data_IF_923906164689
#
_entry.id   IF_923906164689
#
_cell.length_a   1.000
_cell.length_b   1.000
_cell.length_c   1.000
_cell.angle_alpha   90.00
_cell.angle_beta   90.00
_cell.angle_gamma   90.00
#
_symmetry.space_group_name_H-M   'P 1'
#
loop_
_entity.id
_entity.type
_entity.pdbx_description
1 polymer ?
#
# COMPACT_ATOMS: atom_id res chain seq x y z
N UNK A 1 -3.94 -6.42 -9.19
CA UNK A 1 -3.08 -6.99 -7.81
C UNK A 1 -3.08 -5.69 -6.27
N UNK A 2 -2.57 -6.44 -5.09
CA UNK A 2 -1.87 -5.76 -3.80
C UNK A 2 -0.91 -4.55 -4.48
N UNK A 3 0.18 -4.61 -5.70
CA UNK A 3 1.21 -3.75 -5.85
C UNK A 3 0.62 -2.72 -6.65
N UNK A 4 -0.57 -2.73 -7.38
CA UNK A 4 -0.98 -1.19 -7.78
C UNK A 4 -2.55 -0.96 -7.59
N UNK A 5 -3.07 -1.24 -6.45
CA UNK A 5 -4.38 -1.20 -6.22
C UNK A 5 -4.51 0.08 -5.48
N UNK A 6 -3.36 0.76 -4.89
CA UNK A 6 -3.36 2.25 -4.53
C UNK A 6 -4.66 3.03 -4.89
N UNK A 7 -4.41 3.36 -6.22
CA UNK A 7 -4.88 4.55 -7.10
C UNK A 7 -7.07 4.26 -6.97
N UNK A 8 -6.55 3.13 -5.96
CA UNK A 8 -8.35 2.93 -5.73
C UNK A 8 -8.59 3.59 -4.56
N UNK A 9 -8.01 3.62 -3.64
CA UNK A 9 -8.20 4.11 -2.36
C UNK A 9 -8.23 5.62 -2.48
N UNK A 10 -7.39 6.16 -3.56
CA UNK A 10 -7.61 7.80 -3.72
C UNK A 10 -8.45 7.74 -4.30
N UNK A 11 -9.16 7.34 -5.48
CA UNK A 11 -10.52 7.67 -5.98
C UNK A 11 -11.57 7.42 -5.22
N UNK A 12 -11.80 6.55 -4.05
CA UNK A 12 -13.03 6.19 -3.55
C UNK A 12 -12.97 6.46 -2.25
N UNK A 13 -14.03 7.17 -1.74
CA UNK A 13 -13.93 6.93 -0.28
C UNK A 13 -14.80 6.14 0.71
N UNK A 14 -15.58 5.04 0.25
CA UNK A 14 -16.40 4.35 1.17
C UNK A 14 -16.02 2.73 0.34
N UNK A 15 -15.95 2.27 2.02
CA UNK A 15 -15.23 1.09 2.25
C UNK A 15 -15.97 0.02 1.22
N UNK A 16 -17.32 -0.40 0.84
CA UNK A 16 -18.00 -1.32 -0.12
C UNK A 16 -17.80 -0.96 -1.05
N UNK A 17 -17.52 0.19 -1.80
CA UNK A 17 -17.09 0.54 -2.94
C UNK A 17 -15.40 0.68 -3.54
N UNK A 18 -14.66 0.96 -2.55
CA UNK A 18 -12.98 0.26 -2.79
C UNK A 18 -13.17 -0.63 -2.42
N UNK A 19 -13.83 -2.03 -1.88
CA UNK A 19 -13.36 -3.12 -2.10
C UNK A 19 -14.37 -3.69 -3.41
N UNK A 20 -15.10 -3.07 -4.30
CA UNK A 20 -15.47 -3.56 -5.56
C UNK A 20 -14.90 -3.54 -6.61
N UNK A 21 -14.13 -2.18 -6.71
CA UNK A 21 -13.40 -1.69 -7.39
C UNK A 21 -11.70 -2.36 -7.58
N UNK A 22 -11.46 -2.81 -5.85
CA UNK A 22 -9.86 -3.27 -6.02
C UNK A 22 -10.35 -4.58 -6.39
N UNK A 23 -11.53 -4.90 -5.94
CA UNK A 23 -11.64 -6.88 -7.00
C UNK A 23 -11.79 -6.63 -8.27
N UNK A 24 -12.51 -5.84 -9.15
CA UNK A 24 -12.85 -5.53 -10.17
C UNK A 24 -11.35 -5.43 -11.06
N UNK A 25 -10.48 -4.29 -10.58
CA UNK A 25 -9.26 -3.93 -11.05
C UNK A 25 -8.05 -5.50 -10.81
N UNK A 26 -8.09 -6.12 -10.06
CA UNK A 26 -7.43 -7.19 -9.30
C UNK A 26 -7.24 -8.58 -10.41
N UNK A 27 -8.75 -8.98 -10.35
CA UNK A 27 -9.49 -9.86 -11.45
C UNK A 27 -9.12 -9.99 -12.86
N UNK A 28 -8.40 -8.67 -13.68
CA UNK A 28 -8.26 -8.47 -15.16
C UNK A 28 -7.36 -9.65 -14.85
N UNK A 29 -5.99 -9.34 -14.15
CA UNK A 29 -4.73 -10.18 -14.22
C UNK A 29 -4.48 -11.22 -12.98
N UNK A 30 -5.25 -11.13 -11.63
CA UNK A 30 -4.94 -11.50 -10.47
C UNK A 30 -6.26 -12.47 -10.23
N UNK A 31 -6.92 -13.31 -10.79
CA UNK A 31 -8.15 -13.85 -10.53
C UNK A 31 -8.69 -15.09 -9.69
N UNK A 32 -7.73 -15.30 -8.84
CA UNK A 32 -7.01 -15.80 -7.57
C UNK A 32 -7.96 -15.41 -6.40
N UNK A 33 -8.82 -16.03 -5.65
CA UNK A 33 -9.38 -15.35 -4.24
C UNK A 33 -8.42 -14.61 -3.63
N UNK A 34 -7.58 -15.52 -3.29
CA UNK A 34 -6.43 -14.63 -2.82
C UNK A 34 -5.79 -13.49 -3.39
N UNK A 35 -5.56 -13.48 -4.46
CA UNK A 35 -4.91 -12.24 -5.04
C UNK A 35 -5.83 -11.18 -4.89
N UNK A 36 -6.81 -10.94 -5.22
CA UNK A 36 -8.09 -10.04 -5.02
C UNK A 36 -8.13 -9.89 -3.65
N UNK A 37 -8.29 -11.12 -2.32
CA UNK A 37 -8.16 -10.58 -1.36
C UNK A 37 -6.71 -9.63 -1.07
N UNK A 38 -5.72 -9.85 -1.27
CA UNK A 38 -4.46 -8.95 -0.71
C UNK A 38 -5.03 -7.73 -1.82
N UNK A 39 -5.38 -7.69 -2.64
CA UNK A 39 -5.42 -6.16 -3.54
C UNK A 39 -6.66 -5.43 -2.54
N UNK A 40 -8.07 -6.26 -2.45
CA UNK A 40 -8.87 -5.34 -1.45
C UNK A 40 -8.44 -5.05 0.12
N UNK A 41 -7.25 -5.76 0.60
CA UNK A 41 -7.10 -5.74 1.86
C UNK A 41 -6.27 -4.38 2.02
N UNK A 42 -5.64 -4.13 0.56
CA UNK A 42 -4.19 -3.06 0.81
C UNK A 42 -4.93 -1.97 0.48
N UNK A 43 -6.46 -2.01 -0.86
CA UNK A 43 -6.66 -0.64 -0.52
C UNK A 43 -7.52 -0.44 0.61
N UNK A 44 -8.03 -1.46 1.39
CA UNK A 44 -8.88 -0.64 2.79
C UNK A 44 -7.66 -0.36 3.59
N UNK A 45 -6.62 -0.69 3.72
CA UNK A 45 -5.86 -0.40 4.73
C UNK A 45 -5.17 1.49 4.35
N UNK A 46 -5.06 1.52 2.85
CA UNK A 46 -4.80 3.23 2.81
C UNK A 46 -6.32 3.91 2.69
N UNK A 47 -7.17 3.55 2.64
CA UNK A 47 -8.16 4.25 2.73
C UNK A 47 -8.39 4.66 4.36
N UNK A 48 -8.06 3.59 5.07
CA UNK A 48 -8.30 3.74 6.73
C UNK A 48 -7.27 4.57 6.76
N UNK A 49 -6.16 4.64 6.83
CA UNK A 49 -4.73 5.52 6.89
C UNK A 49 -5.25 7.00 6.91
N UNK A 50 -5.62 7.10 5.72
CA UNK A 50 -5.42 8.55 4.56
C UNK A 50 -7.11 9.19 5.78
N UNK A 51 -8.26 8.32 6.03
CA UNK A 51 -8.83 8.56 6.64
C UNK A 51 -8.56 8.90 8.30
N UNK A 52 -7.35 8.92 8.91
CA UNK A 52 -6.55 9.01 10.45
C UNK A 52 -6.85 7.74 11.04
N UNK A 53 -7.55 6.47 10.93
CA UNK A 53 -7.82 5.76 11.53
C UNK A 53 -6.48 4.93 12.47
N UNK A 54 -6.61 5.37 13.59
CA UNK A 54 -5.28 4.76 14.25
C UNK A 54 -4.78 3.28 13.79
N UNK A 55 -3.00 3.19 13.85
CA UNK A 55 -2.78 2.06 13.29
C UNK A 55 -3.20 0.37 13.83
N UNK A 56 -2.95 0.37 15.20
CA UNK A 56 -3.92 -0.66 15.88
C UNK A 56 -5.13 -1.18 15.63
N UNK A 57 -5.91 -0.12 15.19
CA UNK A 57 -7.06 -0.40 14.86
C UNK A 57 -7.58 -1.06 13.57
N UNK A 58 -7.01 -0.32 12.37
CA UNK A 58 -6.69 -0.68 11.19
C UNK A 58 -6.01 -2.32 11.09
N UNK A 59 -4.97 -2.53 11.91
CA UNK A 59 -4.19 -4.16 12.23
C UNK A 59 -5.55 -4.74 12.41
N UNK A 60 -6.38 -4.60 13.73
CA UNK A 60 -7.23 -5.70 14.39
C UNK A 60 -8.08 -5.78 13.00
N UNK A 61 -8.72 -4.66 12.97
CA UNK A 61 -10.41 -4.91 11.47
C UNK A 61 -9.57 -5.27 10.52
N UNK A 62 -8.32 -5.31 9.87
CA UNK A 62 -7.69 -6.19 8.64
C UNK A 62 -7.41 -7.62 9.31
N UNK A 63 -6.96 -8.12 10.34
CA UNK A 63 -6.91 -9.10 10.44
C UNK A 63 -7.95 -10.24 10.78
N UNK A 64 -9.38 -9.06 11.52
CA UNK A 64 -10.93 -9.40 11.41
C UNK A 64 -10.66 -9.61 10.37
N UNK A 65 -11.22 -8.95 9.09
CA UNK A 65 -12.03 -9.28 8.23
C UNK A 65 -11.37 -10.39 6.84
N UNK A 66 -9.97 -10.04 6.92
CA UNK A 66 -9.40 -10.59 6.07
C UNK A 66 -8.47 -12.11 6.43
N UNK A 67 -8.31 -12.13 7.80
CA UNK A 67 -7.83 -13.61 8.01
C UNK A 67 -5.88 -13.04 8.39
N UNK A 68 -5.72 -12.35 8.08
CA UNK A 68 -4.30 -12.33 7.77
C UNK A 68 -3.64 -12.48 8.91
N UNK A 69 -2.35 -13.21 9.66
CA UNK A 69 -1.49 -12.62 10.74
C UNK A 69 -0.37 -11.71 10.51
N UNK A 70 -0.28 -10.95 11.14
CA UNK A 70 0.31 -9.87 11.10
C UNK A 70 1.79 -9.59 12.52
N UNK A 71 1.92 -10.86 13.57
CA UNK A 71 2.13 -11.00 14.50
C UNK A 71 3.49 -11.15 14.38
N UNK A 72 3.93 -11.76 13.47
CA UNK A 72 5.65 -11.70 13.39
C UNK A 72 6.60 -10.06 13.33
N UNK A 73 7.37 -9.91 14.08
CA UNK A 73 8.19 -8.41 13.71
C UNK A 73 8.82 -8.17 12.56
N UNK A 74 9.58 -7.37 11.84
CA UNK A 74 9.98 -7.16 10.76
C UNK A 74 11.24 -7.79 11.57
N UNK A 75 11.76 -7.62 12.55
CA UNK A 75 13.22 -8.47 13.03
C UNK A 75 13.59 -9.79 12.89
N UNK A 76 12.45 -10.32 13.13
CA UNK A 76 12.52 -11.38 12.92
C UNK A 76 11.74 -12.06 11.27
N UNK A 77 11.71 -11.16 10.18
CA UNK A 77 11.74 -11.41 9.05
C UNK A 77 12.78 -11.19 8.13
N UNK A 78 13.87 -10.53 8.97
CA UNK A 78 14.97 -10.50 8.53
C UNK A 78 16.09 -11.43 8.26
N UNK A 79 15.39 -12.05 9.44
CA UNK A 79 16.26 -14.27 9.42
C UNK A 79 15.43 -14.65 8.85
N UNK A 80 14.65 -14.66 8.78
CA UNK A 80 13.39 -15.85 8.04
C UNK A 80 12.73 -15.61 7.21
N UNK A 81 12.86 -14.16 6.09
CA UNK A 81 12.23 -14.07 5.14
C UNK A 81 13.22 -14.76 3.79
N UNK A 82 12.52 -15.19 2.86
CA UNK A 82 13.13 -15.99 1.93
C UNK A 82 12.25 -15.41 0.88
N UNK A 83 12.97 -15.30 -0.65
CA UNK A 83 12.23 -14.68 -1.64
C UNK A 83 10.60 -15.30 -1.75
N UNK A 84 9.73 -14.70 -1.97
CA UNK A 84 8.16 -15.29 -2.33
C UNK A 84 7.48 -14.62 -2.99
N UNK A 85 6.93 -15.40 -4.45
CA UNK A 85 6.04 -13.91 -5.20
C UNK A 85 4.34 -13.98 -5.02
N UNK A 86 4.48 -14.72 -4.11
CA UNK A 86 2.62 -15.46 -3.91
C UNK A 86 1.82 -14.36 -2.95
N UNK A 87 1.23 -13.71 -3.46
CA UNK A 87 0.39 -12.92 -2.41
C UNK A 87 0.07 -12.90 -0.88
N UNK A 88 0.32 -14.45 -0.66
CA UNK A 88 -0.59 -15.36 0.54
C UNK A 88 1.21 -14.61 1.79
N UNK A 89 2.07 -14.63 1.15
CA UNK A 89 3.28 -14.10 1.99
C UNK A 89 4.00 -12.69 1.21
N UNK A 90 3.41 -12.02 0.58
CA UNK A 90 4.33 -10.87 0.04
C UNK A 90 3.23 -9.94 0.93
N UNK A 91 1.72 -10.06 1.03
CA UNK A 91 0.66 -8.93 1.72
C UNK A 91 1.02 -9.11 2.64
N UNK A 92 1.25 -10.10 4.00
CA UNK A 92 1.07 -9.60 4.98
C UNK A 92 2.62 -9.25 5.48
N UNK A 93 3.54 -9.70 4.51
CA UNK A 93 4.94 -9.26 5.21
C UNK A 93 4.70 -7.34 4.65
N UNK A 94 4.40 -6.60 4.07
CA UNK A 94 4.49 -5.17 3.67
C UNK A 94 3.33 -5.24 4.61
N UNK A 95 2.33 -5.35 5.46
CA UNK A 95 1.38 -4.78 6.01
C UNK A 95 1.94 -5.27 7.72
N UNK A 96 3.20 -5.69 7.94
CA UNK A 96 4.11 -5.80 9.09
C UNK A 96 5.15 -4.74 8.94
N UNK A 97 5.57 -4.16 7.90
CA UNK A 97 6.66 -3.46 7.62
C UNK A 97 5.94 -2.38 7.71
N UNK A 98 4.72 -2.06 7.44
CA UNK A 98 3.83 -0.41 7.75
C UNK A 98 3.32 -0.19 9.43
N UNK A 99 3.08 -1.94 9.85
CA UNK A 99 2.65 -1.48 11.29
C UNK A 99 3.61 -2.11 12.15
N UNK A 100 5.20 -1.72 11.75
CA UNK A 100 5.84 -0.98 12.77
C UNK A 100 7.02 0.14 12.12
N UNK A 101 6.61 0.39 11.23
CA UNK A 101 7.42 1.76 10.91
C UNK A 101 7.16 2.93 11.70
N UNK A 102 7.78 3.75 11.87
CA UNK A 102 7.73 5.36 12.57
C UNK A 102 7.18 6.42 11.64
N UNK A 103 7.75 6.25 10.19
CA UNK A 103 7.31 7.18 9.34
C UNK A 103 7.70 6.64 7.92
N UNK A 104 7.60 6.79 6.74
CA UNK A 104 7.43 7.18 5.48
C UNK A 104 8.76 6.21 4.95
N UNK A 105 9.72 6.95 5.53
CA UNK A 105 11.08 6.44 4.95
C UNK A 105 11.61 5.02 5.81
N UNK A 106 11.21 4.94 6.67
CA UNK A 106 11.42 3.67 7.57
C UNK A 106 10.26 2.62 7.51
N UNK A 107 9.19 2.78 6.85
CA UNK A 107 8.21 1.50 6.13
C UNK A 107 9.24 0.99 4.99
N UNK A 108 9.68 1.90 3.85
CA UNK A 108 10.33 1.35 3.11
C UNK A 108 11.90 0.40 3.28
N UNK A 109 12.38 1.24 4.04
CA UNK A 109 13.59 0.74 4.74
C UNK A 109 13.41 -0.68 5.20
N UNK A 110 12.19 -0.77 5.94
CA UNK A 110 11.86 -2.40 6.67
C UNK A 110 11.39 -3.16 5.37
N UNK A 111 10.51 -2.86 4.59
CA UNK A 111 10.56 -3.49 3.19
C UNK A 111 11.67 -4.06 2.39
N UNK A 112 12.61 -3.21 2.10
CA UNK A 112 13.98 -3.59 1.42
C UNK A 112 14.63 -4.32 2.17
N UNK A 113 14.63 -4.03 3.84
CA UNK A 113 15.56 -5.15 4.58
C UNK A 113 14.85 -6.53 5.03
N UNK A 114 13.92 -6.85 4.55
CA UNK A 114 13.76 -8.17 4.84
C UNK A 114 13.59 -9.02 3.72
N UNK A 115 13.97 -8.10 2.52
CA UNK A 115 14.57 -8.83 1.27
C UNK A 115 13.60 -9.54 0.52
N UNK A 116 13.64 -10.89 -0.52
CA UNK A 116 12.67 -11.30 -1.62
C UNK A 116 12.43 -10.16 -2.44
N UNK A 117 10.42 -10.37 -2.67
CA UNK A 117 10.42 -9.40 -3.76
C UNK A 117 10.42 -7.93 -3.21
N UNK A 118 11.54 -7.20 -2.81
CA UNK A 118 11.60 -6.40 -2.48
C UNK A 118 10.80 -4.87 -3.31
N UNK A 119 10.54 -5.18 -4.05
CA UNK A 119 10.31 -4.10 -5.14
C UNK A 119 8.62 -3.68 -5.26
N UNK A 120 7.96 -5.39 -4.34
CA UNK A 120 6.36 -5.50 -4.39
C UNK A 120 6.23 -5.10 -3.04
N UNK A 121 6.80 -5.33 -2.07
CA UNK A 121 6.98 -5.43 -0.48
C UNK A 121 7.17 -3.44 -0.59
N UNK A 122 7.97 -3.08 -1.31
CA UNK A 122 8.26 -1.22 -0.83
C UNK A 122 6.94 -0.57 -1.93
N UNK A 123 6.63 -1.15 -2.92
CA UNK A 123 5.55 -0.50 -3.47
C UNK A 123 3.84 -0.33 -2.26
N UNK A 124 4.19 -1.50 -2.15
CA UNK A 124 2.25 -1.98 -1.08
C UNK A 124 2.94 -1.37 0.09
N UNK A 125 3.89 -1.27 1.06
CA UNK A 125 3.99 -0.86 2.01
C UNK A 125 4.15 1.06 1.97
N UNK A 126 4.74 1.06 1.23
CA UNK A 126 5.06 2.44 0.94
C UNK A 126 3.19 3.50 0.51
N UNK A 127 2.76 2.53 -0.01
CA UNK A 127 1.66 3.75 -0.60
C UNK A 127 0.26 3.57 0.67
N UNK A 128 0.54 2.30 1.62
CA UNK A 128 -0.15 2.74 3.18
C UNK A 128 0.62 3.83 3.83
N UNK A 129 1.98 4.11 3.68
CA UNK A 129 3.16 4.58 4.65
C UNK A 129 2.53 6.18 3.68
N UNK A 130 2.52 6.59 2.67
CA UNK A 130 1.69 7.94 2.02
C UNK A 130 0.76 8.23 2.77
N UNK A 131 -0.42 7.11 2.25
CA UNK A 131 -1.86 7.69 3.41
C UNK A 131 -1.68 8.11 4.92
N UNK A 132 -0.44 7.43 5.76
CA UNK A 132 -0.46 7.74 6.91
C UNK A 132 0.15 9.18 7.49
N UNK A 133 1.71 9.36 6.59
CA UNK A 133 3.00 10.03 6.81
C UNK A 133 2.56 11.28 5.82
N UNK A 134 2.54 10.61 4.19
CA UNK A 134 2.74 11.62 3.07
C UNK A 134 4.13 11.05 2.67
N UNK A 135 4.50 11.21 1.45
CA UNK A 135 5.76 11.56 0.84
C UNK A 135 6.79 12.34 1.55
N UNK A 136 8.31 12.30 1.92
CA UNK A 136 9.01 13.44 2.53
C UNK A 136 8.96 14.22 1.38
N UNK A 137 8.95 15.27 0.78
CA UNK A 137 9.66 16.25 -0.46
C UNK A 137 11.17 15.89 -1.38
N UNK A 138 11.95 15.38 -0.19
CA UNK A 138 13.20 14.65 -0.91
C UNK A 138 12.73 13.63 -1.81
N UNK A 139 12.02 12.69 -1.14
CA UNK A 139 11.99 11.05 -1.57
C UNK A 139 11.41 11.43 -2.85
N UNK A 140 10.01 12.11 -2.77
CA UNK A 140 9.28 13.12 -3.93
C UNK A 140 10.23 13.04 -5.08
N UNK A 141 10.50 14.57 -4.75
CA UNK A 141 11.70 14.74 -5.74
C UNK A 141 12.54 13.81 -6.60
N UNK A 142 13.31 13.44 -5.72
CA UNK A 142 14.37 12.03 -6.33
C UNK A 142 13.97 10.98 -7.03
N UNK A 143 12.38 10.55 -6.67
CA UNK A 143 11.89 9.44 -7.28
C UNK A 143 10.82 9.86 -8.47
N UNK A 144 10.43 11.53 -8.67
CA UNK A 144 10.10 11.68 -10.07
C UNK A 144 10.99 12.38 -10.54
N UNK A 145 12.31 12.41 -10.04
CA UNK A 145 13.33 12.90 -11.51
C UNK A 145 13.87 11.51 -11.86
N UNK A 146 14.02 10.45 -11.67
CA UNK A 146 14.60 8.95 -12.19
C UNK A 146 13.39 8.56 -13.21
N UNK A 147 11.53 8.97 -13.07
CA UNK A 147 10.81 8.47 -14.06
C UNK A 147 10.67 9.26 -15.24
N UNK A 148 10.35 8.56 -16.76
CA UNK A 148 10.28 9.02 -17.76
C UNK A 148 9.08 10.00 -17.50
N UNK A 149 9.26 10.97 -18.68
CA UNK A 149 7.83 11.93 -18.99
C UNK A 149 6.15 11.77 -19.22
N UNK A 150 6.03 9.94 -19.58
CA UNK A 150 5.16 9.60 -19.78
C UNK A 150 4.77 9.28 -18.00
N UNK A 151 5.23 8.85 -17.67
CA UNK A 151 5.11 7.96 -16.35
C UNK A 151 4.89 9.56 -15.03
N UNK A 152 5.83 10.20 -15.23
CA UNK A 152 5.57 11.77 -14.63
C UNK A 152 4.65 12.23 -14.64
N UNK A 153 4.04 12.58 -15.61
CA UNK A 153 2.58 13.08 -16.43
C UNK A 153 1.63 12.58 -16.04
N UNK A 154 1.52 10.93 -16.11
CA UNK A 154 0.57 10.14 -15.19
C UNK A 154 0.37 10.51 -14.22
N UNK A 155 1.32 10.34 -13.26
CA UNK A 155 1.39 10.31 -11.85
C UNK A 155 0.40 12.10 -11.14
N UNK A 156 1.07 12.73 -12.08
CA UNK A 156 0.90 14.54 -11.71
C UNK A 156 -0.66 14.77 -11.73
N UNK A 157 -1.00 14.10 -13.02
CA UNK A 157 -2.28 14.32 -13.56
C UNK A 157 -3.10 13.57 -12.53
N UNK A 158 -3.17 12.42 -11.89
CA UNK A 158 -3.78 11.22 -10.91
C UNK A 158 -3.78 12.32 -9.71
N UNK A 159 -2.34 12.84 -9.01
CA UNK A 159 -2.19 13.01 -7.84
C UNK A 159 -2.88 14.55 -8.16
N UNK A 160 -2.94 15.10 -8.35
CA UNK A 160 -3.50 16.91 -8.87
C UNK A 160 -5.22 16.63 -8.72
N UNK A 161 -5.77 15.55 -9.22
CA UNK A 161 -7.04 15.67 -8.83
C UNK A 161 -7.69 14.74 -7.99
N UNK A 162 -6.95 13.28 -6.85
CA UNK A 162 -7.11 12.82 -6.04
C UNK A 162 -6.37 13.26 -5.07
N UNK A 163 -5.46 13.21 -5.08
CA UNK A 163 -4.67 13.16 -3.74
C UNK A 163 -4.13 14.59 -3.02
N UNK A 164 -4.15 15.21 -4.01
CA UNK A 164 -4.06 16.58 -3.44
C UNK A 164 -4.68 17.65 -4.24
N UNK A 165 -6.06 17.48 -4.16
CA UNK A 165 -7.18 18.63 -4.81
C UNK A 165 -6.58 19.86 -4.06
N UNK A 166 -6.30 20.68 -5.38
CA UNK A 166 -6.72 22.43 -5.17
C UNK A 166 -7.90 22.70 -4.57
N UNK A 167 -8.23 23.11 -3.68
CA UNK A 167 -8.76 23.65 -3.27
C UNK A 167 -9.39 24.94 -4.17
N UNK A 168 -9.99 24.32 -5.49
CA UNK A 168 -10.80 24.94 -6.51
C UNK A 168 -12.42 25.23 -5.37
N UNK A 169 -12.54 26.63 -4.73
CA UNK A 169 -13.65 26.80 -4.16
C UNK A 169 -15.02 26.79 -5.10
N UNK A 170 -15.83 25.74 -4.73
CA UNK A 170 -16.89 25.59 -5.07
C UNK A 170 -18.22 25.48 -3.85
#
# INVERSE_FOLDING_TARGET
SAMRVSPVAWFEKHDHRVMEIAKRSAEVTHNHPEGIKGAQATAMVILWARQGVPRNRIRRDLEAQFGYDTSTTVDELRETYEYNETCQRTVPEAFRCFYEATDFEDAIRNAISIGGDSDTLAAIAGSMAEAKWGVPEEIEREALGRLDSKLCNAYKTFAQEYVKPSHATR
#
